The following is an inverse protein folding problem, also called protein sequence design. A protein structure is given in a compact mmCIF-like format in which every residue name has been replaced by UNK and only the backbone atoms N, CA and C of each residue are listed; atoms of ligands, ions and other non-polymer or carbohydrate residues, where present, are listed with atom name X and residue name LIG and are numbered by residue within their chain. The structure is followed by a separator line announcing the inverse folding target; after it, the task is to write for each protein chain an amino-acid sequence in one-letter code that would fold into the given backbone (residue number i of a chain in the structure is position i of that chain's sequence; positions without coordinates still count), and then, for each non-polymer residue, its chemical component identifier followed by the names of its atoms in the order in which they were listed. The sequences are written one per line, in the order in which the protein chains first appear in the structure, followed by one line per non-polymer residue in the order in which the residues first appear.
data_IF_802312178427
#
_entry.id   IF_802312178427
#
_cell.length_a   1.000
_cell.length_b   1.000
_cell.length_c   1.000
_cell.angle_alpha   90.00
_cell.angle_beta   90.00
_cell.angle_gamma   90.00
#
_symmetry.space_group_name_H-M   'P 1'
#
loop_
_entity.id
_entity.type
_entity.pdbx_description
1 polymer ?
#
# COMPACT_ATOMS: atom_id res chain seq x y z
N UNK A 1 13.37 3.02 14.20
CA UNK A 1 13.06 1.85 14.17
C UNK A 1 14.71 1.23 15.20
N UNK A 2 15.90 1.41 14.52
CA UNK A 2 16.59 0.89 15.01
C UNK A 2 17.51 1.60 16.23
N UNK A 3 16.81 2.61 16.38
CA UNK A 3 17.47 3.57 17.74
C UNK A 3 16.87 3.10 18.71
N UNK A 4 15.63 2.68 18.64
CA UNK A 4 14.76 1.99 19.16
C UNK A 4 14.80 0.23 20.17
N UNK A 5 16.08 -0.17 19.65
CA UNK A 5 16.28 -1.33 19.46
C UNK A 5 16.28 -2.80 18.94
N UNK A 6 15.14 -2.12 18.12
CA UNK A 6 14.41 -3.21 17.26
C UNK A 6 15.70 -3.51 15.70
N UNK A 7 15.97 -5.22 15.57
CA UNK A 7 16.73 -5.27 14.56
C UNK A 7 15.54 -5.25 13.39
N UNK A 8 16.40 -4.67 12.39
CA UNK A 8 15.46 -4.82 10.75
C UNK A 8 16.08 -4.77 9.92
N UNK A 9 17.07 -5.95 9.96
CA UNK A 9 18.45 -5.98 9.06
C UNK A 9 17.46 -7.28 7.98
N UNK A 10 16.43 -7.79 8.55
CA UNK A 10 15.50 -8.02 7.59
C UNK A 10 14.70 -7.83 7.06
N UNK A 11 14.18 -6.44 7.38
CA UNK A 11 13.21 -5.81 6.33
C UNK A 11 14.17 -5.26 5.39
N UNK A 12 15.28 -4.79 5.29
CA UNK A 12 16.29 -3.88 4.77
C UNK A 12 16.56 -4.65 3.51
N UNK A 13 16.66 -6.37 3.87
CA UNK A 13 17.28 -6.92 3.06
C UNK A 13 15.74 -7.33 1.87
N UNK A 14 14.52 -7.10 2.42
CA UNK A 14 13.49 -7.35 1.82
C UNK A 14 13.10 -6.21 1.07
N UNK A 15 13.72 -4.75 1.38
CA UNK A 15 13.57 -3.83 0.32
C UNK A 15 14.41 -3.79 -0.74
N UNK A 16 15.76 -3.93 -0.74
CA UNK A 16 17.14 -4.40 -1.45
C UNK A 16 15.96 -5.38 -2.33
N UNK A 17 15.70 -6.64 -1.89
CA UNK A 17 15.39 -7.84 -3.07
C UNK A 17 14.35 -7.47 -4.13
N UNK A 18 13.39 -6.51 -3.19
CA UNK A 18 12.02 -5.59 -4.25
C UNK A 18 12.90 -4.55 -5.36
N UNK A 19 13.89 -3.80 -5.05
CA UNK A 19 14.22 -2.36 -5.63
C UNK A 19 15.17 -3.57 -6.59
N UNK A 20 15.68 -4.96 -6.29
CA UNK A 20 16.47 -5.84 -7.37
C UNK A 20 15.34 -6.53 -8.52
N UNK A 21 14.03 -6.29 -8.32
CA UNK A 21 13.07 -6.46 -8.80
C UNK A 21 13.32 -5.42 -10.23
N UNK A 22 13.63 -4.48 -10.20
CA UNK A 22 13.17 -2.66 -11.30
C UNK A 22 15.00 -2.76 -12.11
N UNK A 23 15.90 -3.10 -11.72
CA UNK A 23 16.90 -3.26 -11.86
C UNK A 23 16.93 -3.89 -13.39
N UNK A 24 17.89 -2.97 -14.45
CA UNK A 24 17.42 -3.60 -15.83
C UNK A 24 16.53 -4.23 -16.87
N UNK A 25 15.53 -3.65 -16.23
CA UNK A 25 13.78 -4.06 -16.48
C UNK A 25 13.11 -2.83 -17.04
N UNK A 26 12.36 -3.40 -18.03
CA UNK A 26 11.32 -1.79 -19.16
C UNK A 26 10.98 -1.22 -18.49
N UNK A 27 10.86 0.58 -18.60
CA UNK A 27 10.12 1.12 -17.54
C UNK A 27 8.11 1.10 -17.43
N UNK A 28 8.59 0.42 -18.62
CA UNK A 28 6.95 -0.05 -18.35
C UNK A 28 6.61 -1.20 -17.18
N UNK A 29 7.74 -2.05 -16.95
CA UNK A 29 7.40 -3.19 -15.91
C UNK A 29 8.00 -2.15 -14.56
N UNK A 30 8.61 -1.27 -14.48
CA UNK A 30 8.90 -0.66 -13.30
C UNK A 30 7.36 0.05 -13.12
N UNK A 31 6.67 0.68 -13.81
CA UNK A 31 5.33 1.63 -13.56
C UNK A 31 4.65 0.64 -13.01
N UNK A 32 4.40 -0.57 -13.69
CA UNK A 32 3.64 -1.43 -13.62
C UNK A 32 3.79 -2.57 -12.31
N UNK A 33 4.72 -2.36 -11.43
CA UNK A 33 5.29 -2.47 -10.47
C UNK A 33 4.75 -1.43 -9.03
N UNK A 34 5.16 -0.23 -9.72
CA UNK A 34 4.66 1.30 -8.92
C UNK A 34 3.20 1.39 -8.84
N UNK A 35 2.39 0.62 -9.88
CA UNK A 35 0.90 0.81 -9.68
C UNK A 35 0.20 -0.40 -8.85
N UNK A 36 0.88 -1.22 -8.93
CA UNK A 36 0.51 -2.28 -8.01
C UNK A 36 0.62 -1.99 -6.54
N UNK A 37 1.58 -1.36 -6.19
CA UNK A 37 2.18 -1.13 -4.95
C UNK A 37 1.12 0.26 -4.49
N UNK A 38 0.82 1.51 -5.78
CA UNK A 38 -0.07 2.28 -4.99
C UNK A 38 -1.52 2.15 -5.45
N UNK A 39 -1.64 0.89 -5.75
CA UNK A 39 -3.20 0.34 -5.30
C UNK A 39 -3.23 -0.17 -3.96
N UNK A 40 -2.19 -0.81 -3.61
CA UNK A 40 -2.59 -1.40 -2.27
C UNK A 40 -2.56 0.03 -1.51
N UNK A 41 -1.50 0.79 -1.55
CA UNK A 41 -1.67 2.07 -0.63
C UNK A 41 -2.58 3.26 -0.28
N UNK A 42 -3.19 3.08 -1.55
CA UNK A 42 -4.60 3.89 -1.91
C UNK A 42 -5.86 3.00 -1.31
N UNK A 43 -5.94 1.65 -1.23
CA UNK A 43 -6.83 0.72 -0.65
C UNK A 43 -6.42 1.04 1.15
N UNK A 44 -5.60 0.72 1.80
CA UNK A 44 -4.96 0.87 2.70
C UNK A 44 -5.24 2.49 3.18
N UNK A 45 -5.17 3.17 2.85
CA UNK A 45 -5.24 4.82 2.89
C UNK A 45 -6.60 5.10 2.94
N UNK A 46 -7.70 4.33 2.14
CA UNK A 46 -8.92 4.48 2.35
C UNK A 46 -9.87 4.11 3.40
N UNK A 47 -9.00 2.45 3.99
CA UNK A 47 -9.25 1.88 5.24
C UNK A 47 -9.07 2.79 6.50
N UNK A 48 -7.55 3.56 6.35
CA UNK A 48 -7.50 4.30 7.38
C UNK A 48 -8.13 5.51 7.81
N UNK A 49 -8.46 6.03 6.94
CA UNK A 49 -9.67 7.56 6.61
C UNK A 49 -10.65 7.12 7.49
N UNK A 50 -11.35 6.06 6.62
CA UNK A 50 -12.45 5.71 6.23
C UNK A 50 -12.90 4.94 8.50
N UNK A 51 -11.63 4.62 9.18
CA UNK A 51 -12.32 3.51 9.91
C UNK A 51 -10.77 4.14 11.32
N UNK A 52 -11.08 5.49 12.22
CA UNK A 52 -10.22 6.10 13.15
C UNK A 52 -9.90 5.05 13.87
N UNK A 53 -10.54 3.51 14.61
CA UNK A 53 -9.70 2.78 14.97
C UNK A 53 -8.54 2.21 14.67
N UNK A 54 -8.19 2.57 13.58
CA UNK A 54 -7.21 2.10 13.18
C UNK A 54 -5.65 2.99 13.72
N UNK A 55 -5.83 4.22 14.02
CA UNK A 55 -5.24 5.32 14.92
C UNK A 55 -5.32 5.34 16.25
N UNK A 56 -6.34 4.65 16.49
CA UNK A 56 -6.78 4.67 18.18
C UNK A 56 -5.26 4.09 19.17
N UNK A 57 -5.01 5.14 19.97
CA UNK A 57 -4.30 5.14 20.93
C UNK A 57 -2.59 5.23 20.34
N UNK A 58 -2.42 6.09 18.97
CA UNK A 58 -0.95 6.37 18.66
C UNK A 58 -0.70 8.13 18.94
N UNK A 59 0.57 7.90 18.91
CA UNK A 59 0.66 9.55 18.79
C UNK A 59 0.10 10.52 18.77
N UNK A 60 -0.40 11.47 18.78
CA UNK A 60 -1.18 12.54 17.98
C UNK A 60 -0.62 12.76 16.94
N UNK A 61 1.11 13.14 16.82
CA UNK A 61 1.25 14.01 15.41
C UNK A 61 1.80 12.72 14.69
N UNK A 62 2.05 11.45 15.13
CA UNK A 62 2.78 10.51 14.50
C UNK A 62 1.23 10.09 13.57
N UNK A 63 -0.04 10.34 14.68
CA UNK A 63 -1.30 10.47 13.52
C UNK A 63 -1.62 11.09 12.44
N UNK A 64 -1.66 12.40 12.65
CA UNK A 64 -1.55 13.31 11.79
C UNK A 64 -0.77 13.07 10.60
N UNK A 65 0.26 12.86 10.78
CA UNK A 65 1.22 12.67 9.72
C UNK A 65 0.59 11.14 8.86
N UNK A 66 0.34 10.42 9.50
CA UNK A 66 -0.03 8.60 8.89
C UNK A 66 -1.88 9.24 8.24
N UNK A 67 -2.39 10.37 8.34
CA UNK A 67 -3.95 11.07 7.71
C UNK A 67 -3.87 11.51 6.28
N UNK A 68 -2.45 12.61 6.73
CA UNK A 68 -2.11 13.29 5.78
C UNK A 68 -1.21 12.28 4.16
N UNK A 69 -0.42 11.37 4.83
CA UNK A 69 -0.12 10.36 3.91
C UNK A 69 -0.76 10.08 3.16
N UNK A 70 -1.85 8.88 3.73
CA UNK A 70 -2.94 8.51 3.40
C UNK A 70 -3.70 9.18 2.07
N UNK A 71 -4.16 10.74 2.33
CA UNK A 71 -4.40 11.37 1.24
C UNK A 71 -4.22 11.80 0.15
N UNK A 72 -2.26 11.55 0.50
CA UNK A 72 -1.49 11.92 -0.72
C UNK A 72 -1.63 10.41 -1.59
N UNK A 73 -1.49 9.28 -0.91
CA UNK A 73 -1.77 8.00 -1.66
C UNK A 73 -2.80 7.68 -2.68
N UNK A 74 -4.34 8.60 -2.00
CA UNK A 74 -5.40 8.42 -2.96
C UNK A 74 -5.16 9.17 -4.11
N UNK A 75 -4.47 10.12 -3.99
CA UNK A 75 -4.25 10.90 -5.37
C UNK A 75 -2.88 10.22 -6.52
N UNK A 76 -1.92 9.64 -5.76
CA UNK A 76 -0.98 8.69 -6.19
C UNK A 76 -1.60 7.63 -7.57
N UNK A 77 -2.22 7.06 -6.75
CA UNK A 77 -3.12 6.01 -7.61
C UNK A 77 -3.42 5.95 -9.03
N UNK A 78 -4.47 7.16 -9.39
CA UNK A 78 -4.36 7.88 -10.63
C UNK A 78 -3.42 8.48 -11.24
N UNK A 79 -2.56 8.73 -10.74
CA UNK A 79 -1.17 9.43 -11.68
C UNK A 79 -0.46 8.90 -12.04
N UNK A 80 -0.31 7.24 -11.45
CA UNK A 80 0.83 6.50 -11.89
C UNK A 80 0.38 6.02 -12.71
N UNK A 81 -1.11 5.50 -12.86
CA UNK A 81 -1.71 4.45 -13.45
C UNK A 81 -1.97 5.63 -14.67
N UNK A 82 -2.22 6.73 -15.36
CA UNK A 82 -1.95 7.49 -16.43
C UNK A 82 -1.16 8.26 -17.09
N UNK A 83 0.35 8.04 -16.18
CA UNK A 83 1.31 7.50 -16.83
C UNK A 83 1.85 6.07 -17.50
N UNK A 84 1.23 5.26 -17.04
CA UNK A 84 1.39 3.85 -17.30
C UNK A 84 0.71 3.55 -18.34
N UNK A 85 -0.69 4.03 -19.09
CA UNK A 85 -1.33 4.13 -20.03
C UNK A 85 -0.49 4.83 -21.39
N UNK A 86 0.13 6.26 -21.03
CA UNK A 86 0.83 7.17 -21.57
C UNK A 86 2.15 5.93 -22.21
N UNK A 87 3.11 5.46 -21.08
CA UNK A 87 3.64 4.56 -21.80
C UNK A 87 3.61 3.58 -22.41
N UNK A 88 2.95 2.88 -22.32
CA UNK A 88 2.06 1.37 -22.43
C UNK A 88 1.24 2.35 -24.00
N UNK A 89 1.03 3.00 -24.53
CA UNK A 89 0.17 3.65 -25.94
C UNK A 89 0.11 2.81 -26.82
N UNK A 90 1.40 2.31 -27.26
CA UNK A 90 1.08 1.53 -28.30
C UNK A 90 0.87 -0.06 -28.19
N UNK A 91 0.77 -0.59 -26.98
CA UNK A 91 0.45 -2.05 -26.20
C UNK A 91 -0.76 -2.30 -26.67
N UNK A 92 -1.42 -3.69 -26.90
CA UNK A 92 -2.74 -4.12 -27.15
C UNK A 92 -3.52 -3.84 -25.90
N UNK A 93 -4.74 -3.55 -25.74
CA UNK A 93 -5.23 -3.98 -24.65
C UNK A 93 -5.09 -5.12 -23.71
N UNK A 94 -5.18 -6.33 -24.40
CA UNK A 94 -5.27 -7.74 -24.06
C UNK A 94 -3.40 -7.56 -23.15
N UNK A 95 -2.55 -6.80 -23.65
CA UNK A 95 -1.15 -6.94 -23.07
C UNK A 95 -0.98 -6.02 -21.90
N UNK A 96 -1.53 -4.91 -22.21
CA UNK A 96 -1.76 -4.06 -20.63
C UNK A 96 -2.13 -4.68 -19.52
N UNK A 97 -3.29 -5.67 -19.90
CA UNK A 97 -4.14 -6.41 -18.38
C UNK A 97 -2.72 -7.68 -18.15
N UNK A 98 -2.44 -8.29 -18.77
CA UNK A 98 -1.46 -9.70 -18.90
C UNK A 98 -0.79 -9.26 -17.75
N UNK A 99 0.21 -7.89 -18.72
CA UNK A 99 1.47 -7.32 -17.88
C UNK A 99 0.83 -7.00 -16.37
N UNK A 100 0.07 -5.90 -15.97
CA UNK A 100 -0.35 -5.36 -15.05
C UNK A 100 -0.64 -6.38 -14.30
N UNK A 101 -1.64 -7.73 -14.51
CA UNK A 101 -2.44 -8.51 -13.31
C UNK A 101 -1.26 -9.29 -13.31
N UNK A 102 -0.04 -10.17 -13.91
CA UNK A 102 1.15 -10.68 -13.90
C UNK A 102 2.12 -10.39 -12.26
N UNK A 103 2.22 -8.54 -12.67
CA UNK A 103 2.69 -8.22 -12.19
C UNK A 103 2.07 -8.09 -10.81
N UNK A 104 0.76 -6.90 -10.36
CA UNK A 104 0.04 -7.38 -9.32
C UNK A 104 0.29 -8.58 -8.48
N UNK A 105 -0.42 -9.72 -9.14
CA UNK A 105 0.26 -10.85 -8.29
C UNK A 105 1.28 -10.89 -8.09
N UNK A 106 2.33 -10.66 -8.60
CA UNK A 106 3.80 -11.78 -8.40
C UNK A 106 4.34 -10.35 -6.68
N UNK A 107 3.75 -8.96 -6.79
CA UNK A 107 4.51 -7.70 -5.65
C UNK A 107 3.37 -8.25 -4.76
N UNK A 108 1.99 -8.79 -4.93
CA UNK A 108 1.27 -8.93 -3.94
C UNK A 108 1.77 -10.18 -3.32
N UNK A 109 2.33 -11.05 -3.87
CA UNK A 109 3.09 -12.49 -3.00
C UNK A 109 4.04 -12.12 -2.28
N UNK A 110 4.82 -11.08 -2.72
CA UNK A 110 6.13 -10.82 -2.59
C UNK A 110 6.07 -9.59 -0.87
N UNK A 111 5.85 -8.88 -1.34
CA UNK A 111 5.17 -7.74 -0.41
C UNK A 111 4.45 -8.61 0.46
N UNK A 112 3.44 -9.30 0.57
CA UNK A 112 2.68 -9.87 1.48
C UNK A 112 3.28 -10.54 2.44
N UNK A 113 4.22 -11.51 1.78
CA UNK A 113 5.41 -12.28 2.50
C UNK A 113 6.56 -11.76 2.95
N UNK A 114 6.49 -10.82 2.66
CA UNK A 114 7.79 -10.23 3.55
C UNK A 114 7.01 -9.30 4.43
N UNK A 115 6.28 -8.42 4.30
CA UNK A 115 5.57 -7.54 5.26
C UNK A 115 4.63 -8.33 6.91
N UNK A 116 4.69 -9.80 6.35
CA UNK A 116 4.05 -11.13 7.12
C UNK A 116 5.15 -11.71 8.28
N UNK A 117 6.35 -11.63 7.26
CA UNK A 117 7.50 -11.69 7.79
C UNK A 117 8.01 -11.18 9.30
N UNK A 118 8.23 -10.38 8.48
CA UNK A 118 8.74 -8.56 9.40
C UNK A 118 8.01 -8.32 10.42
N UNK A 119 6.45 -8.64 10.33
CA UNK A 119 5.71 -7.97 11.63
C UNK A 119 5.48 -8.98 12.84
N UNK A 120 5.88 -10.92 12.41
CA UNK A 120 6.10 -11.52 12.94
C UNK A 120 7.82 -11.62 14.10
N UNK A 121 8.40 -10.91 13.24
CA UNK A 121 9.75 -10.73 13.45
C UNK A 121 9.71 -9.43 14.38
N UNK A 122 9.10 -8.31 14.29
CA UNK A 122 8.81 -7.55 15.40
C UNK A 122 8.38 -8.18 16.57
N UNK A 123 7.05 -8.83 16.77
CA UNK A 123 6.27 -9.21 17.69
C UNK A 123 7.03 -10.08 18.57
N UNK A 124 8.29 -10.78 17.82
CA UNK A 124 9.05 -11.96 18.77
C UNK A 124 10.12 -11.06 19.45
N UNK A 125 10.42 -9.55 18.61
CA UNK A 125 11.34 -9.09 19.45
C UNK A 125 10.64 -8.16 20.27
N UNK A 126 9.36 -8.03 20.72
CA UNK A 126 8.26 -7.83 21.90
C UNK A 126 8.70 -8.50 23.08
N UNK A 127 8.84 -10.01 22.53
CA UNK A 127 8.90 -10.76 23.74
C UNK A 127 7.50 -11.89 23.56
N UNK A 128 6.89 -12.04 22.22
CA UNK A 128 5.68 -13.05 21.85
C UNK A 128 6.51 -14.05 21.39
N UNK A 129 6.27 -15.42 21.45
CA UNK A 129 6.75 -16.71 21.25
C UNK A 129 5.65 -16.60 19.67
N UNK A 130 6.46 -17.37 18.68
CA UNK A 130 6.29 -17.45 17.23
C UNK A 130 4.60 -17.93 16.67
N UNK A 131 4.04 -18.93 17.83
CA UNK A 131 2.74 -18.99 17.80
C UNK A 131 1.39 -17.91 18.24
N UNK A 132 1.96 -17.27 19.46
CA UNK A 132 1.09 -16.51 19.96
C UNK A 132 1.30 -14.96 18.91
N UNK A 133 2.66 -14.66 18.17
CA UNK A 133 2.89 -13.59 17.44
C UNK A 133 1.74 -13.96 16.16
N UNK A 134 2.04 -15.01 15.56
CA UNK A 134 1.21 -15.56 14.48
C UNK A 134 -0.16 -15.47 14.47
N UNK A 135 -0.82 -15.47 16.10
CA UNK A 135 -2.27 -16.22 16.02
C UNK A 135 -2.45 -14.56 16.24
N UNK A 136 -1.37 -13.83 17.05
CA UNK A 136 -1.96 -12.19 17.16
C UNK A 136 -2.42 -11.48 15.87
N UNK A 137 -0.95 -11.79 15.00
CA UNK A 137 -1.21 -10.93 13.19
C UNK A 137 -2.66 -11.15 12.80
N UNK A 138 -2.25 -12.77 12.87
CA UNK A 138 -4.23 -13.11 12.11
C UNK A 138 -5.14 -12.97 12.64
N UNK A 139 -5.53 -12.44 13.48
CA UNK A 139 -6.36 -11.84 14.20
C UNK A 139 -6.70 -10.48 14.32
N UNK A 140 -5.16 -9.77 13.78
CA UNK A 140 -5.16 -8.16 13.63
C UNK A 140 -5.64 -7.86 12.34
N UNK A 141 -5.39 -8.35 11.19
CA UNK A 141 -5.71 -8.95 9.91
C UNK A 141 -7.19 -9.60 9.46
N UNK A 142 -7.39 -10.62 10.16
CA UNK A 142 -8.70 -11.01 9.37
C UNK A 142 -9.93 -10.51 10.35
N UNK A 143 -9.61 -10.85 11.45
CA UNK A 143 -11.11 -10.81 12.75
C UNK A 143 -11.31 -9.41 13.19
N UNK A 144 -10.30 -8.68 13.60
CA UNK A 144 -10.63 -7.45 14.57
C UNK A 144 -9.59 -6.50 14.76
N UNK A 145 -9.26 -5.62 14.06
CA UNK A 145 -9.71 -4.74 13.29
C UNK A 145 -10.49 -5.61 11.22
N UNK A 146 -9.76 -6.24 11.14
CA UNK A 146 -9.48 -7.07 10.12
C UNK A 146 -9.29 -6.22 8.86
N UNK A 147 -8.35 -5.52 8.69
CA UNK A 147 -8.69 -4.71 7.33
C UNK A 147 -8.18 -5.64 6.07
N UNK A 148 -8.16 -6.73 5.88
CA UNK A 148 -7.75 -7.66 4.87
C UNK A 148 -8.67 -8.31 4.43
N UNK A 149 -9.80 -8.34 5.41
CA UNK A 149 -11.27 -8.82 4.59
C UNK A 149 -11.82 -7.67 4.33
N UNK A 150 -11.74 -6.98 4.07
CA UNK A 150 -12.19 -5.20 3.86
C UNK A 150 -11.83 -4.79 2.23
N UNK A 151 -10.65 -5.12 2.60
CA UNK A 151 -9.59 -4.66 1.26
C UNK A 151 -9.35 -5.69 -0.03
N UNK A 152 -9.94 -6.98 0.26
CA UNK A 152 -9.87 -8.06 -0.36
C UNK A 152 -10.29 -7.61 -1.93
N UNK A 153 -11.26 -7.34 -2.13
CA UNK A 153 -12.58 -7.17 -3.10
C UNK A 153 -11.50 -5.98 -4.14
N UNK A 154 -11.68 -4.69 -3.30
CA UNK A 154 -10.91 -3.39 -3.90
C UNK A 154 -9.78 -4.18 -4.49
N UNK A 155 -8.45 -4.54 -3.99
CA UNK A 155 -7.68 -5.55 -4.19
C UNK A 155 -7.68 -6.13 -5.99
N UNK A 156 -8.87 -7.02 -5.33
CA UNK A 156 -8.65 -8.01 -6.75
C UNK A 156 -9.20 -7.21 -7.87
N UNK A 157 -9.98 -5.83 -7.85
CA UNK A 157 -10.32 -4.82 -9.10
C UNK A 157 -9.09 -4.69 -9.98
N UNK A 158 -7.97 -4.41 -9.56
CA UNK A 158 -6.72 -4.63 -10.18
C UNK A 158 -6.22 -5.89 -10.98
N UNK A 159 -7.42 -6.93 -11.03
CA UNK A 159 -7.21 -7.41 -12.09
C UNK A 159 -8.06 -8.33 -12.81
N UNK A 160 -9.04 -7.04 -12.85
CA UNK A 160 -10.36 -7.15 -14.00
C UNK A 160 -9.81 -6.48 -15.23
N UNK A 161 -9.98 -6.73 -16.46
CA UNK A 161 -10.24 -5.97 -18.08
C UNK A 161 -10.67 -4.49 -17.91
N UNK A 162 -10.03 -3.59 -18.16
CA UNK A 162 -10.88 -2.16 -18.34
C UNK A 162 -10.70 -1.50 -16.84
N UNK A 163 -9.87 -1.84 -15.59
CA UNK A 163 -9.64 -1.33 -14.25
C UNK A 163 -8.99 -0.06 -14.86
N UNK A 164 -9.47 0.87 -14.03
CA UNK A 164 -9.08 2.06 -13.88
C UNK A 164 -9.23 2.00 -12.05
N UNK A 165 -7.80 2.83 -11.66
CA UNK A 165 -8.23 3.21 -9.92
C UNK A 165 -9.22 4.02 -9.67
N UNK A 166 -9.57 4.76 -10.72
CA UNK A 166 -10.62 5.93 -10.74
C UNK A 166 -12.26 5.45 -10.59
N UNK A 167 -12.67 3.80 -10.68
CA UNK A 167 -13.88 3.44 -10.59
C UNK A 167 -14.02 3.41 -9.05
N UNK A 168 -13.25 3.60 -8.48
CA UNK A 168 -13.12 4.16 -6.93
C UNK A 168 -12.89 5.04 -6.73
N UNK A 169 -13.74 5.94 -6.73
CA UNK A 169 -14.03 7.94 -6.25
C UNK A 169 -13.47 7.75 -4.49
N UNK A 170 -12.84 7.98 -4.17
CA UNK A 170 -12.10 8.59 -3.07
C UNK A 170 -11.79 10.10 -3.12
N UNK A 171 -12.39 10.65 -3.80
CA UNK A 171 -12.29 12.29 -3.74
C UNK A 171 -12.71 13.11 -2.37
N UNK A 172 -13.69 12.60 -2.15
CA UNK A 172 -14.69 12.95 -1.31
C UNK A 172 -13.88 12.61 0.01
N UNK A 173 -13.12 11.73 0.48
CA UNK A 173 -11.82 10.90 1.84
C UNK A 173 -11.02 12.24 1.47
N UNK A 174 -10.46 12.77 0.00
CA UNK A 174 -9.15 13.83 0.39
C UNK A 174 -9.63 15.23 1.32
N UNK A 175 -11.05 15.67 1.25
CA UNK A 175 -11.73 16.69 2.14
C UNK A 175 -11.72 16.56 3.09
N UNK A 176 -11.96 15.14 4.09
CA UNK A 176 -12.21 14.62 5.62
C UNK A 176 -11.82 15.10 6.44
N UNK A 177 -10.00 15.17 6.24
CA UNK A 177 -9.59 16.07 7.22
C UNK A 177 -8.79 17.61 6.55
N UNK A 178 -9.66 18.34 6.79
CA UNK A 178 -9.03 19.81 6.88
C UNK A 178 -7.42 20.17 7.28
N UNK A 179 -6.48 19.86 6.50
CA UNK A 179 -5.32 19.66 7.51
C UNK A 179 -4.78 21.11 8.21
N UNK A 180 -4.45 20.90 9.28
CA UNK A 180 -4.45 22.11 9.72
C UNK A 180 -3.31 23.23 9.88
N UNK A 181 -2.35 22.19 8.90
CA UNK A 181 -1.19 22.82 8.17
C UNK A 181 -1.67 23.57 7.03
N UNK A 182 -1.77 24.71 6.86
CA UNK A 182 -2.19 25.66 5.84
C UNK A 182 -1.12 25.49 4.17
N UNK A 183 0.16 24.81 4.54
CA UNK A 183 0.59 24.39 3.20
C UNK A 183 0.22 23.23 2.77
N UNK A 184 -0.74 22.07 3.53
CA UNK A 184 -1.12 21.46 2.67
C UNK A 184 -2.43 21.56 2.40
N UNK A 185 -3.07 22.76 2.06
CA UNK A 185 -4.24 23.26 1.92
C UNK A 185 -3.85 24.18 0.33
N UNK A 186 -3.12 24.40 0.14
CA UNK A 186 -2.32 25.20 -0.92
C UNK A 186 -3.02 24.83 -2.31
N UNK A 187 -3.21 25.30 -2.83
CA UNK A 187 -3.87 25.01 -4.50
C UNK A 187 -1.98 24.92 -5.09
N UNK A 188 -2.70 23.58 -5.80
CA UNK A 188 -1.75 23.13 -6.55
C UNK A 188 -0.67 24.30 -7.31
N UNK A 189 0.00 25.11 -8.00
CA UNK A 189 0.41 26.20 -8.47
C UNK A 189 0.75 25.63 -9.64
#
# INVERSE_FOLDING_TARGET
VQDHGYDVESIDRGIHDMLALTEGRPPEFNLAITIALEHFAAIISRQLLAHPEYLAGADPVAADVWRWHATEEIEHKGLVYDVWLHATRDWSAWKRWKVRSLIALLITRKYFGNRVRDAIGLLIQDGFDLRTARRKLRAFLWWKPGMMRRMFFEWAAILKPGFHPWQHDDRALIGLDDSPYSAAVMPAE
#
